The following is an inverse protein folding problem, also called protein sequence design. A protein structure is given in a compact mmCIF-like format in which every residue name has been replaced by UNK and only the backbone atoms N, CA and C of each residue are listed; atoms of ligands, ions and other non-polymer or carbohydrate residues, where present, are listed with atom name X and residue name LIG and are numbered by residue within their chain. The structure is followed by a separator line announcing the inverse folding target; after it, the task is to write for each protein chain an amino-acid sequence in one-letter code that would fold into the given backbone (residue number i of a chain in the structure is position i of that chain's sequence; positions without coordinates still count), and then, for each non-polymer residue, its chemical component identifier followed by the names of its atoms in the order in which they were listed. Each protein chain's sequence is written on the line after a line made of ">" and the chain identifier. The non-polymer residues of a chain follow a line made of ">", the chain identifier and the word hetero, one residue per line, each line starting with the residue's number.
data_IF_329172959549
#
_entry.id   IF_329172959549
#
_cell.length_a   1.000
_cell.length_b   1.000
_cell.length_c   1.000
_cell.angle_alpha   90.00
_cell.angle_beta   90.00
_cell.angle_gamma   90.00
#
_symmetry.space_group_name_H-M   'P 1'
#
loop_
_entity.id
_entity.type
_entity.pdbx_description
1 polymer ?
#
# COMPACT_ATOMS: atom_id res chain seq x y z
N UNK A 1 15.53 -6.99 9.04
CA UNK A 1 16.34 -5.32 9.29
C UNK A 1 15.27 -4.53 9.09
N UNK A 2 15.24 -3.28 10.16
CA UNK A 2 14.28 -2.56 10.58
C UNK A 2 14.79 -0.97 9.57
N UNK A 3 13.93 -1.15 8.33
CA UNK A 3 14.43 -0.28 7.84
C UNK A 3 14.00 1.16 7.69
N UNK A 4 13.28 1.04 8.70
CA UNK A 4 12.26 2.28 9.56
C UNK A 4 13.14 2.85 10.50
N UNK A 5 14.06 2.26 11.73
CA UNK A 5 15.30 2.66 12.78
C UNK A 5 16.17 3.47 11.60
N UNK A 6 16.35 3.28 10.60
CA UNK A 6 17.60 3.79 9.88
C UNK A 6 17.70 5.61 9.80
N UNK A 7 16.26 5.84 9.55
CA UNK A 7 15.57 7.16 9.37
C UNK A 7 16.21 7.99 9.59
N UNK A 8 15.54 7.63 11.58
CA UNK A 8 15.26 8.83 12.43
C UNK A 8 16.19 8.87 13.47
N UNK A 9 17.37 8.92 13.15
CA UNK A 9 18.52 9.94 13.76
C UNK A 9 19.11 10.58 12.71
N UNK A 10 18.31 11.78 12.37
CA UNK A 10 18.90 13.10 12.32
C UNK A 10 17.86 14.14 12.56
N UNK A 11 18.02 15.21 13.38
CA UNK A 11 17.19 16.25 13.43
C UNK A 11 15.94 16.43 14.16
N UNK A 12 16.32 16.74 15.05
CA UNK A 12 14.90 17.73 15.92
C UNK A 12 14.18 19.08 15.63
N UNK A 13 13.27 19.48 15.91
CA UNK A 13 12.62 21.07 16.02
C UNK A 13 11.10 20.68 16.22
N UNK A 14 10.72 21.39 17.37
CA UNK A 14 9.52 21.65 17.83
C UNK A 14 8.12 22.09 16.75
N UNK A 15 7.13 21.44 17.26
CA UNK A 15 6.43 22.02 16.43
C UNK A 15 5.34 23.41 16.54
N UNK A 16 4.25 23.68 15.57
CA UNK A 16 2.87 24.67 15.47
C UNK A 16 1.70 24.85 14.25
N UNK A 17 0.74 24.69 14.55
CA UNK A 17 -0.49 24.38 14.23
C UNK A 17 -1.54 24.87 13.49
N UNK A 18 -2.40 24.25 12.98
CA UNK A 18 -4.21 24.26 12.57
C UNK A 18 -4.27 24.92 11.17
N UNK A 19 -5.51 25.12 10.57
CA UNK A 19 -6.84 25.23 10.32
C UNK A 19 -7.63 24.84 9.16
N UNK A 20 -8.51 24.27 8.61
CA UNK A 20 -9.94 24.10 8.14
C UNK A 20 -9.98 24.51 7.00
N UNK A 21 -10.87 24.01 5.66
CA UNK A 21 -12.40 23.74 6.21
C UNK A 21 -13.04 23.44 4.63
N UNK A 22 -14.05 22.77 4.22
CA UNK A 22 -15.04 23.09 3.02
C UNK A 22 -14.49 23.31 1.91
N UNK A 23 -15.22 22.41 0.34
CA UNK A 23 -16.22 22.57 -0.35
C UNK A 23 -16.96 20.90 -1.05
N UNK A 24 -17.93 21.17 -1.25
CA UNK A 24 -18.54 19.45 -2.19
C UNK A 24 -18.87 20.15 -3.92
N UNK A 25 -18.77 19.59 -4.53
CA UNK A 25 -19.79 19.35 -5.66
C UNK A 25 -19.66 18.21 -6.28
N UNK A 26 -21.46 17.44 -6.93
CA UNK A 26 -21.80 16.78 -7.56
C UNK A 26 -21.68 16.81 -8.84
N UNK A 27 -21.55 15.90 -9.42
CA UNK A 27 -22.93 15.31 -11.03
C UNK A 27 -22.51 14.23 -11.93
N UNK A 28 -23.88 13.61 -11.82
CA UNK A 28 -23.87 12.19 -12.92
C UNK A 28 -23.74 12.54 -13.94
N UNK A 29 -23.49 11.51 -14.98
CA UNK A 29 -24.62 11.30 -16.35
C UNK A 29 -23.37 9.90 -17.11
N UNK A 30 -24.43 9.05 -17.17
CA UNK A 30 -24.41 7.16 -17.67
C UNK A 30 -24.01 8.03 -18.99
N UNK A 31 -23.12 6.64 -19.83
CA UNK A 31 -23.66 5.81 -20.80
C UNK A 31 -22.63 4.14 -20.98
N UNK A 32 -23.44 3.73 -21.54
CA UNK A 32 -23.77 2.14 -22.01
C UNK A 32 -23.66 1.26 -23.29
N UNK A 33 -23.02 0.07 -23.33
CA UNK A 33 -23.24 -0.74 -24.49
C UNK A 33 -22.53 -0.57 -25.97
N UNK A 34 -21.17 -1.67 -26.18
CA UNK A 34 -22.11 -2.72 -27.49
C UNK A 34 -20.59 -3.56 -27.75
N UNK A 35 -20.23 -4.78 -27.98
CA UNK A 35 -20.24 -5.38 -28.93
C UNK A 35 -18.90 -5.60 -29.75
N UNK A 36 -18.18 -6.52 -29.10
CA UNK A 36 -17.91 -7.80 -30.03
C UNK A 36 -17.11 -7.85 -31.56
N UNK A 37 -15.92 -8.71 -31.98
CA UNK A 37 -15.16 -9.54 -32.85
C UNK A 37 -14.02 -9.12 -33.51
N UNK A 38 -12.98 -9.69 -33.03
CA UNK A 38 -12.04 -10.17 -34.00
C UNK A 38 -11.51 -9.59 -35.52
N UNK A 39 -10.59 -9.34 -35.60
CA UNK A 39 -9.23 -9.59 -36.88
C UNK A 39 -7.70 -10.03 -36.51
N UNK A 40 -6.99 -10.66 -36.52
CA UNK A 40 -5.71 -11.03 -36.24
C UNK A 40 -4.58 -10.90 -37.42
N UNK A 41 -3.76 -9.78 -37.20
CA UNK A 41 -2.45 -10.45 -37.88
C UNK A 41 -0.79 -10.31 -37.24
N UNK A 42 -0.40 -11.26 -37.16
CA UNK A 42 1.00 -11.34 -36.57
C UNK A 42 2.39 -10.45 -36.72
N UNK A 43 2.64 -11.05 -35.86
CA UNK A 43 4.52 -10.84 -35.02
C UNK A 43 5.34 -9.25 -35.46
N UNK A 44 6.16 -9.59 -34.29
CA UNK A 44 7.08 -8.85 -34.62
C UNK A 44 7.10 -7.20 -33.72
N UNK A 45 7.40 -7.26 -32.28
CA UNK A 45 8.67 -7.48 -31.66
C UNK A 45 8.60 -8.24 -30.09
N UNK A 46 8.97 -8.96 -29.68
CA UNK A 46 9.14 -9.22 -28.33
C UNK A 46 9.84 -7.94 -27.71
N UNK A 47 8.82 -7.11 -27.59
CA UNK A 47 9.67 -6.22 -25.79
C UNK A 47 10.16 -6.78 -25.13
N UNK A 48 11.66 -7.20 -25.40
CA UNK A 48 12.72 -7.47 -24.20
C UNK A 48 12.53 -6.29 -23.30
N UNK A 49 11.63 -5.93 -22.37
CA UNK A 49 11.68 -5.22 -21.16
C UNK A 49 12.65 -5.72 -20.89
N UNK A 50 13.92 -6.01 -20.22
CA UNK A 50 14.79 -5.57 -19.78
C UNK A 50 14.51 -5.17 -18.17
N UNK A 51 13.16 -6.21 -17.64
CA UNK A 51 12.45 -5.62 -16.29
C UNK A 51 13.50 -5.60 -15.45
N UNK A 52 14.04 -4.58 -15.22
CA UNK A 52 14.95 -3.82 -14.38
C UNK A 52 14.60 -3.97 -13.39
N UNK A 53 15.38 -4.60 -12.22
CA UNK A 53 14.41 -5.68 -10.86
C UNK A 53 13.98 -4.41 -9.75
N UNK A 54 13.98 -3.57 -10.35
CA UNK A 54 12.90 -2.27 -9.71
C UNK A 54 10.93 -2.12 -9.47
N UNK A 55 10.86 -3.56 -10.33
CA UNK A 55 9.24 -3.71 -10.26
C UNK A 55 8.72 -3.96 -8.92
N UNK A 56 9.78 -4.45 -8.00
CA UNK A 56 9.12 -5.13 -6.82
C UNK A 56 8.55 -4.58 -5.83
N UNK A 57 8.92 -2.75 -5.61
CA UNK A 57 7.95 -1.81 -5.03
C UNK A 57 7.40 -0.93 -5.27
N UNK A 58 6.60 -1.40 -6.29
CA UNK A 58 5.07 -0.50 -6.99
C UNK A 58 4.17 -1.06 -6.51
N UNK A 59 3.04 -0.44 -6.23
CA UNK A 59 1.57 -0.70 -6.03
C UNK A 59 1.14 -0.71 -6.89
N UNK A 60 -0.35 -1.45 -7.00
CA UNK A 60 -1.18 -1.35 -8.03
C UNK A 60 -1.55 -0.33 -9.47
N UNK A 61 -1.38 0.59 -8.04
CA UNK A 61 -1.79 1.82 -8.37
C UNK A 61 -0.85 2.95 -9.27
N UNK A 62 0.63 2.29 -9.42
CA UNK A 62 1.81 2.88 -10.02
C UNK A 62 2.87 3.34 -8.69
N UNK A 63 2.48 3.65 -7.33
CA UNK A 63 3.26 4.36 -6.74
C UNK A 63 4.20 3.67 -6.20
N UNK A 64 5.34 4.37 -6.27
CA UNK A 64 6.72 3.88 -5.53
C UNK A 64 6.65 4.07 -3.67
N UNK A 65 6.45 2.56 -3.44
CA UNK A 65 5.90 2.17 -2.09
C UNK A 65 7.24 2.56 -1.40
N UNK A 66 8.54 2.58 -1.53
CA UNK A 66 9.62 3.02 -1.03
C UNK A 66 9.33 4.71 -0.23
N UNK A 67 8.86 5.15 -1.39
CA UNK A 67 9.21 7.20 -1.39
C UNK A 67 8.30 7.39 -0.89
N UNK A 68 6.66 6.29 -0.72
CA UNK A 68 6.14 7.37 0.18
C UNK A 68 5.94 6.97 1.13
N UNK A 69 6.52 5.58 1.83
CA UNK A 69 7.20 5.45 2.98
C UNK A 69 7.76 6.51 4.09
N UNK A 70 8.86 6.54 2.83
CA UNK A 70 9.83 7.51 3.74
C UNK A 70 9.23 9.12 3.88
N UNK A 71 8.48 9.71 2.53
CA UNK A 71 8.02 10.66 3.04
C UNK A 71 6.87 10.86 4.10
N UNK A 72 6.30 9.80 4.34
CA UNK A 72 4.83 9.74 5.22
C UNK A 72 5.66 10.12 6.52
N UNK A 73 6.55 9.07 6.98
CA UNK A 73 7.28 9.48 8.30
C UNK A 73 7.58 10.67 7.96
N UNK A 74 8.57 11.16 7.55
CA UNK A 74 9.45 12.27 7.59
C UNK A 74 8.30 13.60 7.75
N UNK A 75 6.85 13.42 6.93
CA UNK A 75 5.72 14.28 6.80
C UNK A 75 4.81 14.34 7.86
N UNK A 76 4.05 13.31 8.22
CA UNK A 76 3.33 13.67 9.56
C UNK A 76 3.94 12.57 10.63
N UNK A 77 3.79 13.11 12.02
CA UNK A 77 4.51 12.41 13.38
C UNK A 77 3.17 11.64 13.70
N UNK A 78 1.81 11.74 13.51
CA UNK A 78 1.06 10.40 13.28
C UNK A 78 0.65 9.59 12.60
N UNK A 79 1.38 9.66 11.22
CA UNK A 79 1.22 8.58 10.40
C UNK A 79 2.99 7.80 10.75
N UNK A 80 3.24 8.29 10.95
CA UNK A 80 4.71 7.99 11.91
C UNK A 80 4.49 6.53 12.41
N UNK A 81 4.04 7.23 13.45
CA UNK A 81 3.27 6.28 14.78
C UNK A 81 2.51 4.94 14.59
N UNK A 82 1.39 5.54 13.50
CA UNK A 82 0.87 4.18 12.68
C UNK A 82 1.44 3.00 12.28
N UNK A 83 2.57 3.70 11.17
CA UNK A 83 3.11 3.05 10.30
C UNK A 83 4.26 2.33 10.92
N UNK A 84 4.86 2.33 11.97
CA UNK A 84 5.53 1.67 12.96
C UNK A 84 4.52 0.62 13.77
N UNK A 85 3.72 1.07 14.18
CA UNK A 85 2.96 -0.07 14.59
C UNK A 85 2.18 -1.05 13.72
N UNK A 86 2.15 -0.72 12.52
CA UNK A 86 1.52 -1.68 11.07
C UNK A 86 2.79 -2.65 10.88
N UNK A 87 4.03 -1.79 11.02
CA UNK A 87 5.32 -2.57 10.51
C UNK A 87 5.00 -4.05 11.61
N UNK A 88 5.57 -3.69 13.10
CA UNK A 88 5.59 -4.60 13.40
C UNK A 88 4.36 -5.54 13.88
N UNK A 89 3.19 -5.39 14.00
CA UNK A 89 2.25 -6.13 13.89
C UNK A 89 2.38 -6.98 12.44
N UNK A 90 2.43 -7.11 11.53
CA UNK A 90 2.96 -7.39 10.61
C UNK A 90 4.29 -8.62 10.68
N UNK A 91 5.21 -8.01 10.96
CA UNK A 91 6.77 -8.29 11.02
C UNK A 91 6.55 -9.57 12.78
N UNK A 92 5.75 -9.61 13.48
CA UNK A 92 5.41 -10.48 14.08
C UNK A 92 4.39 -11.35 14.00
N UNK A 93 3.38 -10.87 12.97
CA UNK A 93 2.57 -11.98 12.35
C UNK A 93 3.60 -12.76 10.95
N UNK A 94 4.50 -12.20 10.33
CA UNK A 94 5.39 -13.22 9.71
C UNK A 94 6.49 -13.91 10.24
N UNK A 95 6.53 -13.72 11.60
CA UNK A 95 7.41 -14.38 12.92
C UNK A 95 6.53 -15.89 13.25
N UNK A 96 5.40 -15.17 13.04
CA UNK A 96 4.50 -16.56 13.75
C UNK A 96 3.52 -17.71 12.86
N UNK A 97 3.85 -18.40 12.70
CA UNK A 97 3.62 -19.50 11.60
C UNK A 97 2.42 -20.26 11.64
N UNK A 98 1.74 -20.17 12.87
CA UNK A 98 0.75 -20.45 13.32
C UNK A 98 -0.17 -20.52 12.42
N UNK A 99 -0.34 -19.14 11.48
CA UNK A 99 -1.64 -18.48 10.86
C UNK A 99 -0.93 -18.05 9.01
N UNK A 100 -1.58 -18.11 8.63
CA UNK A 100 -1.11 -18.04 6.85
C UNK A 100 -2.01 -16.64 6.89
N UNK A 101 -3.01 -16.35 7.20
CA UNK A 101 -4.28 -15.06 7.10
C UNK A 101 -4.28 -14.55 8.64
N UNK A 102 -4.27 -13.32 8.30
CA UNK A 102 -5.03 -12.32 9.71
C UNK A 102 -5.25 -11.09 8.91
N UNK A 103 -6.52 -11.13 9.98
CA UNK A 103 -7.54 -9.88 9.90
C UNK A 103 -7.52 -8.85 10.61
N UNK A 104 -7.18 -7.75 10.28
CA UNK A 104 -6.94 -6.30 11.04
C UNK A 104 -8.46 -6.20 11.60
N UNK A 105 -8.24 -5.38 12.91
CA UNK A 105 -9.83 -5.07 13.06
C UNK A 105 -10.44 -3.67 12.32
N UNK A 106 -11.63 -3.18 12.52
CA UNK A 106 -11.89 -2.30 11.87
C UNK A 106 -11.06 -1.14 11.73
N UNK A 107 -10.77 -0.20 10.65
CA UNK A 107 -9.65 0.78 10.60
C UNK A 107 -10.31 1.53 9.60
N UNK A 108 -10.08 3.04 9.71
CA UNK A 108 -10.07 3.99 8.75
C UNK A 108 -10.02 3.73 7.15
N UNK A 109 -10.62 4.46 6.52
CA UNK A 109 -10.19 4.01 4.99
C UNK A 109 -9.10 4.38 4.49
N UNK A 110 -8.22 5.81 5.24
CA UNK A 110 -6.97 6.03 5.14
C UNK A 110 -6.02 4.99 5.88
N UNK A 111 -6.22 4.41 7.52
CA UNK A 111 -5.44 3.54 7.76
C UNK A 111 -5.36 2.45 7.37
N UNK A 112 -6.84 1.79 6.39
CA UNK A 112 -6.79 0.88 5.40
C UNK A 112 -5.26 0.77 3.96
N UNK A 113 -5.46 2.32 3.70
CA UNK A 113 -4.58 2.46 2.46
C UNK A 113 -3.48 2.12 3.41
N UNK A 114 -2.64 3.07 3.93
CA UNK A 114 -1.79 2.72 5.05
C UNK A 114 -1.25 1.26 5.15
N UNK A 115 -1.92 0.50 5.79
CA UNK A 115 -1.90 -1.38 5.96
C UNK A 115 -1.86 -1.55 4.11
N UNK A 116 -2.26 -1.29 3.51
CA UNK A 116 -2.34 -1.87 1.86
C UNK A 116 -0.93 -1.79 1.74
N UNK A 117 -0.61 -0.35 1.50
CA UNK A 117 0.87 -0.08 1.05
C UNK A 117 2.22 -0.79 1.79
N UNK A 118 2.13 -0.71 3.20
CA UNK A 118 2.91 -1.89 4.70
C UNK A 118 3.04 -3.04 3.92
N UNK A 119 1.83 -3.42 3.77
CA UNK A 119 1.66 -5.26 3.47
C UNK A 119 1.96 -5.40 1.64
N UNK A 120 1.85 -4.39 0.85
CA UNK A 120 2.47 -4.60 -0.30
C UNK A 120 3.69 -4.71 -0.66
N UNK A 121 4.53 -3.82 0.17
CA UNK A 121 5.80 -3.14 0.43
C UNK A 121 6.54 -4.24 0.85
N UNK A 122 5.62 -5.34 1.65
CA UNK A 122 6.26 -6.53 2.19
C UNK A 122 5.98 -8.05 1.47
N UNK A 123 5.28 -7.47 0.24
CA UNK A 123 5.34 -8.59 -0.61
C UNK A 123 3.94 -9.44 -0.10
N UNK A 124 2.95 -8.91 0.50
CA UNK A 124 2.08 -9.25 1.08
C UNK A 124 0.83 -9.44 0.40
N UNK A 125 0.32 -10.69 0.45
CA UNK A 125 -1.72 -10.50 -0.57
C UNK A 125 -2.02 -9.87 0.79
N UNK A 126 -2.93 -8.89 0.23
CA UNK A 126 -4.24 -8.10 1.12
C UNK A 126 -4.98 -7.37 0.36
N UNK A 127 -6.62 -7.91 1.22
CA UNK A 127 -8.11 -7.88 1.01
C UNK A 127 -8.80 -7.33 1.36
N UNK A 128 -9.98 -6.59 1.03
CA UNK A 128 -10.50 -5.89 2.25
C UNK A 128 -11.75 -6.76 2.53
N UNK A 129 -12.13 -7.29 3.61
CA UNK A 129 -13.24 -7.69 4.15
C UNK A 129 -14.75 -7.62 3.46
N UNK A 130 -15.69 -8.80 3.02
CA UNK A 130 -16.68 -8.62 3.14
C UNK A 130 -17.69 -7.29 2.93
N UNK A 131 -17.17 -7.19 4.67
CA UNK A 131 -18.12 -5.18 4.90
C UNK A 131 -17.35 -4.61 4.77
N UNK A 132 -16.17 -4.50 3.78
CA UNK A 132 -15.71 -2.93 3.87
C UNK A 132 -14.95 -2.19 4.78
N UNK A 133 -14.76 -2.68 6.08
CA UNK A 133 -14.41 -2.52 7.08
C UNK A 133 -13.13 -2.56 7.47
N UNK A 134 -12.40 -3.71 7.07
CA UNK A 134 -11.17 -4.08 8.19
C UNK A 134 -10.07 -4.63 6.51
N UNK A 135 -9.00 -4.95 6.66
CA UNK A 135 -8.11 -5.44 6.14
C UNK A 135 -7.69 -6.78 6.31
N UNK A 136 -7.56 -8.14 5.08
CA UNK A 136 -7.45 -8.59 5.92
C UNK A 136 -5.61 -8.93 4.77
N UNK A 137 -4.83 -9.68 5.48
CA UNK A 137 -3.75 -10.09 4.96
C UNK A 137 -3.24 -11.05 4.81
N UNK A 138 -2.05 -11.85 3.93
CA UNK A 138 -2.17 -13.24 3.75
C UNK A 138 -0.63 -13.33 3.32
N UNK A 139 -0.15 -14.37 4.18
CA UNK A 139 1.23 -14.74 3.99
C UNK A 139 1.48 -15.21 2.17
N UNK A 140 2.34 -14.48 1.70
CA UNK A 140 2.52 -15.50 0.21
C UNK A 140 4.28 -16.05 0.17
N UNK A 141 4.08 -16.66 -0.95
CA UNK A 141 5.67 -17.03 -1.66
C UNK A 141 6.94 -15.68 -2.07
N UNK A 142 6.04 -14.64 -2.31
CA UNK A 142 6.96 -13.09 -2.18
C UNK A 142 6.72 -12.41 -0.82
N UNK A 143 6.49 -12.83 0.56
CA UNK A 143 6.83 -11.95 1.91
C UNK A 143 8.21 -12.21 1.92
N UNK A 144 8.45 -10.67 1.95
CA UNK A 144 9.97 -10.07 2.19
C UNK A 144 10.11 -9.90 3.77
N UNK A 145 11.41 -9.98 4.23
CA UNK A 145 11.78 -9.78 5.85
C UNK A 145 13.08 -8.71 6.13
#
# INVERSE_FOLDING_TARGET
>A
MNWLSQTVLDDGFLPQPSEKEERAAQDQVEKEDCCDKADKPEKTQRKMLSRDSSQDYTDSTGIDLHEFLVNTLKGNPRDRIMLLKLEQDILDFISNNESHKRKFPPMTSYHRMLLHRVAAYFGMDHNVDPSGKSVVINKTGNTRM
#
